data_IF_086861233211
#
_entry.id   IF_086861233211
#
_cell.length_a   1.000
_cell.length_b   1.000
_cell.length_c   1.000
_cell.angle_alpha   90.00
_cell.angle_beta   90.00
_cell.angle_gamma   90.00
#
_symmetry.space_group_name_H-M   'P 1'
#
loop_
_entity.id
_entity.type
_entity.pdbx_description
1 polymer ?
#
# COMPACT_ATOMS: atom_id res chain seq x y z
N UNK A 1 -59.08 -27.48 11.64
CA UNK A 1 -58.39 -28.07 12.29
C UNK A 1 -56.97 -27.96 12.44
N UNK A 2 -56.46 -27.35 13.32
CA UNK A 2 -54.86 -27.32 13.87
C UNK A 2 -53.18 -27.84 13.08
N UNK A 3 -53.18 -26.96 12.73
CA UNK A 3 -51.74 -26.57 12.47
C UNK A 3 -50.62 -26.49 13.69
N UNK A 4 -49.91 -26.96 14.28
CA UNK A 4 -49.23 -27.28 15.13
C UNK A 4 -48.08 -26.17 16.03
N UNK A 5 -48.31 -26.10 16.62
CA UNK A 5 -47.14 -24.65 17.57
C UNK A 5 -46.21 -24.78 17.15
N UNK A 6 -45.13 -24.11 17.04
CA UNK A 6 -43.54 -23.76 17.16
C UNK A 6 -43.44 -22.30 18.31
N UNK A 7 -42.28 -22.94 19.08
CA UNK A 7 -42.20 -21.94 20.89
C UNK A 7 -41.51 -20.59 20.27
N UNK A 8 -41.93 -19.82 21.20
CA UNK A 8 -41.30 -18.17 21.30
C UNK A 8 -39.76 -18.29 21.92
N UNK A 9 -38.95 -17.34 21.57
CA UNK A 9 -38.80 -15.78 21.04
C UNK A 9 -37.76 -15.34 20.78
N UNK A 10 -37.69 -14.48 20.29
CA UNK A 10 -37.44 -13.29 20.69
C UNK A 10 -37.94 -11.33 20.16
N UNK A 11 -38.34 -10.73 20.73
CA UNK A 11 -39.50 -9.66 20.81
C UNK A 11 -38.53 -8.29 20.25
N UNK A 12 -38.81 -7.31 19.33
CA UNK A 12 -38.25 -5.98 19.06
C UNK A 12 -38.23 -4.92 20.22
N UNK A 13 -36.89 -4.10 19.51
CA UNK A 13 -37.27 -2.68 19.29
C UNK A 13 -36.08 -1.83 20.60
N UNK A 14 -35.24 -1.40 20.20
CA UNK A 14 -34.45 -0.05 21.13
C UNK A 14 -33.60 0.69 20.06
N UNK A 15 -32.99 1.74 19.67
CA UNK A 15 -33.76 2.69 19.78
C UNK A 15 -33.10 3.24 18.18
N UNK A 16 -34.35 3.58 17.32
CA UNK A 16 -33.73 4.73 16.13
C UNK A 16 -34.51 6.27 16.41
N UNK A 17 -33.21 7.31 16.10
CA UNK A 17 -33.73 8.72 16.15
C UNK A 17 -33.39 9.25 15.09
N UNK A 18 -34.21 9.20 13.98
CA UNK A 18 -33.65 10.46 12.87
C UNK A 18 -33.04 12.14 13.16
N UNK A 19 -32.29 12.60 12.40
CA UNK A 19 -32.40 13.66 12.13
C UNK A 19 -31.07 14.51 10.82
N UNK A 20 -30.64 15.20 9.88
CA UNK A 20 -31.61 15.28 8.41
C UNK A 20 -30.02 15.08 7.48
N UNK A 21 -30.52 14.94 6.10
CA UNK A 21 -29.56 15.15 5.09
C UNK A 21 -29.50 16.91 4.90
N UNK A 22 -28.06 17.29 4.35
CA UNK A 22 -27.47 18.09 3.68
C UNK A 22 -25.83 17.79 2.73
N UNK A 23 -25.78 17.96 1.99
CA UNK A 23 -24.87 18.00 1.16
C UNK A 23 -23.51 17.77 1.50
N UNK A 24 -22.96 16.59 1.33
CA UNK A 24 -21.47 16.39 1.24
C UNK A 24 -20.95 14.73 0.30
N UNK A 25 -20.04 14.72 -0.64
CA UNK A 25 -19.75 13.82 -1.57
C UNK A 25 -18.86 12.52 -0.55
N UNK A 26 -19.27 12.66 0.51
CA UNK A 26 -18.55 11.43 1.48
C UNK A 26 -19.40 10.22 1.49
N UNK A 27 -20.58 10.23 0.71
CA UNK A 27 -21.83 9.32 1.44
C UNK A 27 -21.81 8.05 1.02
N UNK A 28 -20.67 7.51 0.29
CA UNK A 28 -20.69 5.74 -0.07
C UNK A 28 -20.39 4.64 0.58
N UNK A 29 -18.81 5.62 1.41
CA UNK A 29 -18.07 4.77 2.65
C UNK A 29 -19.00 4.73 3.92
N UNK A 30 -19.85 6.03 3.83
CA UNK A 30 -20.79 5.85 5.04
C UNK A 30 -22.09 5.18 4.74
N UNK A 31 -22.56 4.65 3.70
CA UNK A 31 -23.70 3.75 3.47
C UNK A 31 -23.66 2.37 4.22
N UNK A 32 -22.27 2.05 4.00
CA UNK A 32 -22.02 0.23 4.78
C UNK A 32 -21.52 0.05 5.39
N UNK A 33 -20.73 1.37 6.00
CA UNK A 33 -19.64 1.33 7.71
C UNK A 33 -20.08 1.98 8.68
N UNK A 34 -21.61 1.67 8.70
CA UNK A 34 -22.13 2.22 10.13
C UNK A 34 -23.39 1.38 10.52
N UNK A 35 -22.41 0.38 11.27
CA UNK A 35 -22.85 0.48 12.56
C UNK A 35 -21.25 0.47 13.92
N UNK A 36 -21.46 1.27 14.42
CA UNK A 36 -20.55 0.99 15.69
C UNK A 36 -19.37 1.48 15.76
N UNK A 37 -18.93 2.84 15.69
CA UNK A 37 -17.49 3.32 15.93
C UNK A 37 -17.60 4.45 16.73
N UNK A 38 -17.68 4.12 18.28
CA UNK A 38 -17.27 5.61 19.12
C UNK A 38 -15.89 5.53 19.69
N UNK A 39 -15.51 6.70 20.21
CA UNK A 39 -13.75 6.63 19.97
C UNK A 39 -13.09 6.12 21.53
N UNK A 40 -14.07 6.12 22.70
CA UNK A 40 -13.70 5.90 24.19
C UNK A 40 -13.59 4.70 24.87
N UNK A 41 -13.69 3.68 24.13
CA UNK A 41 -12.94 2.56 24.22
C UNK A 41 -12.77 1.09 23.32
N UNK A 42 -11.81 1.67 22.76
CA UNK A 42 -10.89 1.00 21.74
C UNK A 42 -10.46 -0.29 21.88
N UNK A 43 -10.18 -0.58 22.90
CA UNK A 43 -9.82 -2.16 23.86
C UNK A 43 -10.58 -3.08 23.98
N UNK A 44 -12.04 -2.79 24.54
CA UNK A 44 -12.78 -3.76 25.04
C UNK A 44 -13.62 -3.54 23.30
N UNK A 45 -13.52 -2.64 22.41
CA UNK A 45 -14.61 -2.95 21.18
C UNK A 45 -13.81 -3.70 20.05
N UNK A 46 -12.58 -3.43 19.92
CA UNK A 46 -11.53 -4.46 19.22
C UNK A 46 -11.69 -6.04 19.57
N UNK A 47 -11.63 -6.37 20.54
CA UNK A 47 -11.84 -7.84 20.68
C UNK A 47 -13.36 -8.00 20.62
N UNK A 48 -14.13 -7.08 20.50
CA UNK A 48 -16.06 -7.77 20.02
C UNK A 48 -16.00 -7.76 18.57
N UNK A 49 -15.37 -6.73 18.38
CA UNK A 49 -15.38 -7.37 16.52
C UNK A 49 -14.44 -8.02 15.79
N UNK A 50 -13.09 -8.74 16.83
CA UNK A 50 -12.65 -9.77 15.93
C UNK A 50 -13.15 -10.78 16.46
N UNK A 51 -13.41 -11.43 17.76
CA UNK A 51 -13.93 -12.69 18.15
C UNK A 51 -14.22 -13.95 17.29
N UNK A 52 -15.54 -13.00 16.35
CA UNK A 52 -16.25 -13.98 15.33
C UNK A 52 -16.08 -13.99 14.01
N UNK A 53 -14.92 -12.85 13.92
CA UNK A 53 -14.92 -12.67 12.38
C UNK A 53 -13.75 -13.69 11.80
N UNK A 54 -14.43 -14.15 10.37
CA UNK A 54 -13.77 -14.92 9.97
C UNK A 54 -12.55 -14.57 8.80
N UNK A 55 -13.22 -12.84 8.40
CA UNK A 55 -12.27 -12.34 7.54
C UNK A 55 -11.63 -11.26 8.68
N UNK A 56 -10.37 -10.59 8.33
CA UNK A 56 -9.73 -9.74 9.25
C UNK A 56 -9.11 -8.48 8.15
N UNK A 57 -9.90 -7.54 7.84
CA UNK A 57 -9.60 -6.41 6.88
C UNK A 57 -8.71 -5.81 7.70
N UNK A 58 -7.46 -5.48 7.70
CA UNK A 58 -6.21 -4.53 7.55
C UNK A 58 -6.32 -3.21 7.29
N UNK A 59 -6.35 -2.11 7.00
CA UNK A 59 -6.30 -0.96 6.67
C UNK A 59 -6.41 0.15 7.17
N UNK A 60 -5.00 0.33 8.14
CA UNK A 60 -4.59 1.16 9.44
C UNK A 60 -3.52 1.77 8.60
N UNK A 61 -3.05 2.72 9.25
CA UNK A 61 -1.55 3.46 8.25
C UNK A 61 -0.61 2.32 9.52
N UNK A 62 0.48 2.14 8.42
CA UNK A 62 1.37 0.98 8.95
C UNK A 62 2.07 1.17 10.45
N UNK A 63 2.67 1.99 10.63
CA UNK A 63 2.81 2.48 12.00
C UNK A 63 2.04 1.94 13.50
N UNK A 64 0.53 1.41 12.90
CA UNK A 64 0.10 1.17 14.26
C UNK A 64 -0.23 -0.36 14.23
N UNK A 65 0.15 -1.15 12.72
CA UNK A 65 0.01 -2.66 13.18
C UNK A 65 0.44 -3.54 13.68
N UNK A 66 1.73 -3.23 14.25
CA UNK A 66 2.17 -3.80 15.01
C UNK A 66 1.57 -3.61 16.77
N UNK A 67 1.34 -2.66 17.02
CA UNK A 67 0.05 -2.14 18.48
C UNK A 67 -1.08 -3.27 18.02
N UNK A 68 -1.46 -2.95 16.84
CA UNK A 68 -2.78 -3.91 16.67
C UNK A 68 -2.51 -5.29 17.16
N UNK A 69 -1.88 -5.98 16.55
CA UNK A 69 -1.47 -7.57 16.16
C UNK A 69 -1.27 -7.48 17.40
N UNK A 70 -0.56 -7.20 18.29
CA UNK A 70 -0.16 -7.41 19.88
C UNK A 70 -1.75 -7.40 20.78
N UNK A 71 -2.70 -6.65 20.63
CA UNK A 71 -3.59 -6.28 20.73
C UNK A 71 -5.05 -7.71 20.04
N UNK A 72 -4.47 -8.61 19.37
CA UNK A 72 -5.27 -9.23 19.13
C UNK A 72 -4.84 -10.61 18.97
N UNK A 73 -3.67 -10.51 19.32
CA UNK A 73 -3.09 -11.95 19.48
C UNK A 73 -3.81 -12.78 20.65
N UNK A 74 -4.22 -13.91 20.47
CA UNK A 74 -4.88 -15.18 21.48
C UNK A 74 -6.30 -14.47 21.20
N UNK A 75 -6.92 -13.69 20.71
CA UNK A 75 -8.18 -13.14 20.58
C UNK A 75 -8.78 -13.04 18.94
N UNK A 76 -8.36 -13.81 17.91
CA UNK A 76 -9.12 -14.82 16.70
C UNK A 76 -9.15 -15.58 16.72
N UNK A 77 -10.06 -16.39 15.72
CA UNK A 77 -10.12 -17.31 15.66
C UNK A 77 -9.13 -17.93 14.56
N UNK A 78 -8.51 -19.41 15.02
CA UNK A 78 -7.48 -19.52 14.25
C UNK A 78 -8.23 -20.17 12.82
N UNK A 79 -9.23 -20.36 12.50
CA UNK A 79 -9.35 -20.36 11.10
C UNK A 79 -9.99 -19.01 10.35
N UNK A 80 -9.56 -18.23 11.05
CA UNK A 80 -9.81 -16.68 10.12
C UNK A 80 -8.41 -16.66 8.99
N UNK A 81 -8.69 -15.44 8.47
CA UNK A 81 -7.85 -15.07 7.21
C UNK A 81 -7.64 -13.65 7.37
N UNK A 82 -6.30 -12.65 7.71
CA UNK A 82 -6.20 -11.43 7.32
C UNK A 82 -6.12 -11.38 5.98
N UNK A 83 -6.50 -9.87 5.56
CA UNK A 83 -6.46 -9.14 4.40
C UNK A 83 -5.37 -7.72 4.71
N UNK A 84 -4.31 -7.61 4.16
CA UNK A 84 -3.94 -6.36 4.23
C UNK A 84 -4.15 -5.21 2.81
N UNK A 85 -4.54 -4.05 3.42
CA UNK A 85 -4.37 -3.09 2.11
C UNK A 85 -3.41 -2.23 2.62
N UNK A 86 -2.59 -2.60 3.50
CA UNK A 86 -1.26 -1.22 3.94
C UNK A 86 -0.62 -1.51 3.01
N UNK A 87 -0.11 -0.14 2.21
CA UNK A 87 1.03 -0.03 1.72
C UNK A 87 2.27 0.58 2.51
N UNK A 88 3.16 -0.34 2.84
CA UNK A 88 4.31 -0.56 3.25
C UNK A 88 5.29 -1.29 3.84
N UNK A 89 6.28 -1.31 4.61
CA UNK A 89 7.30 -2.01 5.17
C UNK A 89 7.17 -1.83 6.35
N UNK A 90 7.16 -3.38 7.01
CA UNK A 90 7.14 -3.62 8.29
C UNK A 90 8.77 -3.02 9.11
N UNK A 91 8.70 -2.73 10.24
CA UNK A 91 9.51 -2.85 11.26
C UNK A 91 10.43 -1.42 11.58
N UNK A 92 11.59 -1.52 12.40
CA UNK A 92 11.97 -0.05 12.28
C UNK A 92 13.89 -0.06 11.57
N UNK A 93 13.93 0.80 11.33
CA UNK A 93 15.09 0.52 10.21
C UNK A 93 16.10 -0.19 10.78
N UNK A 94 16.27 -0.24 11.91
CA UNK A 94 17.83 -0.41 12.79
C UNK A 94 17.61 -2.02 12.66
N UNK A 95 16.50 -3.27 11.81
CA UNK A 95 16.77 -4.64 11.67
C UNK A 95 17.40 -4.42 9.98
N UNK A 96 18.24 -5.15 9.78
CA UNK A 96 18.81 -5.83 8.01
C UNK A 96 18.05 -6.84 7.49
N UNK A 97 16.82 -6.72 8.32
CA UNK A 97 15.81 -7.51 7.33
C UNK A 97 14.49 -6.55 7.15
N UNK A 98 14.01 -7.09 5.44
CA UNK A 98 13.24 -6.26 5.34
C UNK A 98 11.56 -7.20 5.58
N UNK A 99 10.93 -6.93 5.97
CA UNK A 99 9.53 -7.42 6.59
C UNK A 99 8.58 -6.93 5.80
N UNK A 100 7.51 -7.83 5.57
CA UNK A 100 6.03 -8.04 4.92
C UNK A 100 5.28 -7.44 6.17
N UNK A 101 3.90 -6.40 6.04
CA UNK A 101 3.28 -6.63 6.87
C UNK A 101 2.41 -7.53 7.13
N UNK A 102 2.39 -8.30 5.75
CA UNK A 102 1.36 -9.15 6.21
C UNK A 102 2.08 -10.67 6.75
N UNK A 103 3.36 -10.65 6.55
CA UNK A 103 4.24 -11.63 7.28
C UNK A 103 4.42 -11.25 8.74
N UNK A 104 4.48 -9.83 9.42
CA UNK A 104 3.84 -9.78 10.86
C UNK A 104 2.90 -9.91 11.32
N UNK A 105 1.48 -9.58 10.39
CA UNK A 105 0.15 -9.94 10.76
C UNK A 105 0.11 -11.73 11.03
N UNK A 106 0.64 -12.42 10.05
CA UNK A 106 0.52 -14.07 10.09
C UNK A 106 1.67 -14.35 11.29
N UNK A 107 2.59 -13.93 11.80
CA UNK A 107 3.04 -14.75 12.46
C UNK A 107 2.65 -14.20 13.92
N UNK A 108 2.66 -13.03 14.04
CA UNK A 108 1.80 -12.50 15.36
C UNK A 108 0.80 -13.12 15.79
N UNK A 109 -0.04 -13.24 14.99
CA UNK A 109 -1.63 -13.22 15.26
C UNK A 109 -1.75 -15.17 14.86
N UNK A 110 -0.51 -16.21 14.14
CA UNK A 110 -1.15 -17.24 13.82
C UNK A 110 -2.12 -17.70 12.95
N UNK A 111 -2.12 -16.81 12.03
CA UNK A 111 -3.35 -17.18 10.72
C UNK A 111 -2.98 -16.80 9.63
N UNK A 112 -3.67 -17.19 8.40
CA UNK A 112 -2.87 -17.01 6.94
C UNK A 112 -2.65 -15.39 6.72
N UNK A 113 -2.71 -14.83 5.77
CA UNK A 113 -2.51 -13.57 5.70
C UNK A 113 -2.57 -13.52 3.94
N UNK A 114 -3.60 -12.70 3.65
CA UNK A 114 -3.25 -11.69 1.82
C UNK A 114 -3.34 -10.82 2.12
N UNK A 115 -3.11 -10.30 0.52
CA UNK A 115 -2.93 -8.68 0.87
C UNK A 115 -3.60 -8.06 -1.02
N UNK A 116 -4.03 -6.79 -0.78
CA UNK A 116 -4.90 -6.99 -1.96
C UNK A 116 -3.89 -5.38 -2.08
N UNK A 117 -3.35 -5.20 -3.15
CA UNK A 117 -3.08 -3.87 -3.84
C UNK A 117 -3.25 -3.83 -5.37
N UNK A 118 -3.44 -2.22 -5.64
CA UNK A 118 -3.67 -1.60 -6.89
C UNK A 118 -3.94 -0.25 -7.06
N UNK A 119 -3.94 0.20 -8.10
CA UNK A 119 -4.23 1.47 -8.82
C UNK A 119 -5.35 1.94 -8.12
N UNK A 120 -5.68 1.91 -6.75
CA UNK A 120 -6.87 2.16 -5.49
C UNK A 120 -6.98 3.63 -5.48
N UNK A 121 -7.23 4.62 -5.87
CA UNK A 121 -7.41 6.22 -5.27
C UNK A 121 -8.49 5.74 -4.59
N UNK A 122 -8.60 6.44 -3.30
CA UNK A 122 -9.73 5.82 -2.33
C UNK A 122 -11.03 6.38 -2.86
N UNK A 123 -10.98 8.51 -3.14
CA UNK A 123 -12.03 8.45 -3.80
C UNK A 123 -12.75 8.47 -5.04
N UNK A 124 -12.20 8.00 -5.80
CA UNK A 124 -12.28 6.97 -7.18
C UNK A 124 -13.22 5.79 -7.13
N UNK A 125 -12.53 4.58 -6.27
CA UNK A 125 -13.11 3.91 -5.73
C UNK A 125 -14.50 4.02 -4.91
N UNK A 126 -15.00 4.95 -4.24
CA UNK A 126 -15.95 5.24 -3.64
C UNK A 126 -16.58 6.03 -4.48
N UNK A 127 -16.58 6.83 -5.84
CA UNK A 127 -17.39 6.81 -6.42
C UNK A 127 -17.95 6.11 -7.41
N UNK A 128 -17.49 4.64 -7.49
CA UNK A 128 -17.85 3.81 -8.60
C UNK A 128 -17.29 4.05 -9.83
N UNK A 129 -16.20 4.57 -9.46
CA UNK A 129 -15.39 4.42 -10.90
C UNK A 129 -14.88 3.21 -11.43
N UNK A 130 -14.52 2.70 -12.37
CA UNK A 130 -13.80 1.64 -13.20
C UNK A 130 -12.35 1.76 -12.59
N UNK A 131 -11.85 0.55 -11.59
CA UNK A 131 -10.79 0.40 -11.39
C UNK A 131 -10.05 -0.90 -11.11
N UNK A 132 -9.21 -1.31 -11.08
CA UNK A 132 -8.76 -3.07 -10.70
C UNK A 132 -7.62 -2.56 -9.61
N UNK A 133 -7.64 -4.17 -8.98
CA UNK A 133 -6.96 -4.21 -7.73
C UNK A 133 -5.86 -5.80 -7.79
N UNK A 134 -5.28 -6.39 -7.50
CA UNK A 134 -4.68 -7.72 -7.45
C UNK A 134 -4.63 -8.02 -6.17
N UNK A 135 -5.42 -9.19 -5.59
CA UNK A 135 -5.21 -9.88 -4.23
C UNK A 135 -3.64 -10.89 -4.72
N UNK A 136 -2.75 -10.99 -3.74
CA UNK A 136 -1.98 -11.83 -3.60
C UNK A 136 -2.05 -12.81 -2.16
N UNK A 137 -2.09 -14.19 -2.66
CA UNK A 137 -2.31 -15.21 -1.28
C UNK A 137 -1.44 -16.43 -1.92
N UNK A 138 -1.13 -17.26 -0.82
CA UNK A 138 -0.35 -18.37 -0.88
C UNK A 138 -1.41 -19.37 -1.29
N UNK A 139 -2.65 -19.02 -0.15
CA UNK A 139 -3.54 -20.16 -0.38
C UNK A 139 -4.45 -19.41 -1.82
N UNK A 140 -4.82 -20.25 -2.55
CA UNK A 140 -5.62 -19.80 -4.02
C UNK A 140 -7.02 -20.34 -3.69
N UNK A 141 -7.55 -21.23 -2.38
CA UNK A 141 -8.83 -20.99 -1.70
C UNK A 141 -9.32 -19.60 -1.55
N UNK A 142 -8.43 -19.86 -0.34
CA UNK A 142 -8.47 -17.79 0.49
C UNK A 142 -8.42 -16.94 -0.65
N UNK A 143 -7.85 -16.72 -1.38
CA UNK A 143 -7.62 -15.87 -2.47
C UNK A 143 -9.07 -15.42 -3.65
N UNK A 144 -9.55 -17.21 -3.96
CA UNK A 144 -11.04 -17.17 -4.69
C UNK A 144 -12.21 -16.83 -3.76
N UNK A 145 -12.39 -16.85 -2.41
CA UNK A 145 -12.96 -16.31 -1.82
C UNK A 145 -12.72 -14.42 -1.36
N UNK A 146 -11.70 -14.25 -0.96
CA UNK A 146 -11.28 -12.90 -1.10
C UNK A 146 -11.64 -12.00 -2.48
N UNK A 147 -11.17 -12.98 -3.59
CA UNK A 147 -11.80 -12.75 -4.71
C UNK A 147 -13.49 -12.22 -4.86
N UNK A 148 -14.19 -13.30 -4.29
CA UNK A 148 -16.22 -13.19 -4.56
C UNK A 148 -16.23 -12.07 -3.29
N UNK A 149 -15.48 -11.31 -2.38
CA UNK A 149 -15.70 -10.53 -1.31
C UNK A 149 -15.34 -8.70 -1.79
N UNK A 150 -14.58 -8.86 -2.78
CA UNK A 150 -14.27 -7.48 -3.03
C UNK A 150 -15.23 -7.13 -4.71
N UNK A 151 -14.59 -8.31 -5.38
CA UNK A 151 -15.54 -7.97 -6.12
C UNK A 151 -16.39 -7.60 -7.05
N UNK A 152 -16.54 -6.39 -7.80
CA UNK A 152 -17.86 -6.08 -8.24
C UNK A 152 -17.51 -5.38 -9.58
N UNK A 153 -18.63 -4.96 -10.23
CA UNK A 153 -18.70 -4.57 -11.65
C UNK A 153 -17.48 -3.16 -11.76
N UNK A 154 -17.30 -2.54 -11.26
CA UNK A 154 -16.36 -0.96 -11.35
C UNK A 154 -14.63 -1.37 -10.42
N UNK A 155 -15.02 -2.59 -9.69
CA UNK A 155 -13.22 -2.85 -8.80
C UNK A 155 -13.37 -4.10 -9.54
N UNK A 156 -12.55 -4.20 -10.03
CA UNK A 156 -12.02 -5.82 -10.76
C UNK A 156 -10.93 -6.57 -10.00
N UNK A 157 -11.27 -7.56 -10.03
CA UNK A 157 -10.08 -7.91 -8.65
C UNK A 157 -9.28 -9.22 -9.61
N UNK A 158 -8.11 -9.21 -9.89
CA UNK A 158 -7.35 -10.19 -10.42
C UNK A 158 -6.50 -11.16 -9.24
N UNK A 159 -6.39 -12.57 -9.03
CA UNK A 159 -5.32 -13.38 -8.07
C UNK A 159 -4.27 -13.94 -8.61
N UNK A 160 -3.40 -13.70 -7.09
CA UNK A 160 -2.18 -14.00 -7.85
C UNK A 160 -1.76 -14.83 -6.32
N UNK A 161 -0.81 -15.77 -7.11
CA UNK A 161 0.28 -17.03 -5.51
C UNK A 161 0.82 -16.18 -5.29
N UNK A 162 1.76 -14.92 -5.56
CA UNK A 162 3.27 -14.22 -6.05
C UNK A 162 2.59 -12.60 -4.52
N UNK A 163 2.27 -12.97 -3.27
CA UNK A 163 1.52 -12.50 -2.25
C UNK A 163 2.57 -11.37 -2.04
N UNK A 164 4.02 -11.91 -2.05
CA UNK A 164 5.07 -10.66 -1.48
C UNK A 164 5.38 -9.85 -2.24
N UNK A 165 5.40 -9.91 -3.92
CA UNK A 165 5.66 -9.22 -5.07
C UNK A 165 4.62 -8.18 -4.70
N UNK A 166 3.04 -8.39 -5.16
CA UNK A 166 2.26 -7.81 -4.67
C UNK A 166 2.63 -6.31 -3.70
N UNK A 167 2.67 -7.20 -2.72
CA UNK A 167 2.81 -6.03 -1.42
C UNK A 167 3.61 -5.27 -1.20
N UNK A 168 5.14 -5.96 -1.63
CA UNK A 168 6.20 -5.28 -2.04
C UNK A 168 6.27 -3.84 -3.03
N UNK A 169 5.36 -4.31 -3.98
CA UNK A 169 5.53 -3.10 -4.89
C UNK A 169 4.64 -1.92 -4.61
N UNK A 170 3.52 -2.19 -3.88
CA UNK A 170 2.78 -1.00 -3.23
C UNK A 170 3.71 -0.20 -2.21
N UNK A 171 4.70 -0.94 -1.60
CA UNK A 171 5.85 -0.11 -1.03
C UNK A 171 6.39 0.81 -1.77
N UNK A 172 7.47 0.37 -2.70
CA UNK A 172 8.34 0.64 -3.45
C UNK A 172 8.09 2.12 -4.60
N UNK A 173 6.50 1.53 -4.82
CA UNK A 173 6.43 2.42 -5.96
C UNK A 173 6.18 3.95 -5.49
N UNK A 174 6.19 3.81 -3.90
CA UNK A 174 5.87 5.44 -3.12
C UNK A 174 7.29 6.42 -3.20
N UNK A 175 8.37 5.44 -3.76
CA UNK A 175 9.34 6.28 -3.95
C UNK A 175 9.91 6.30 -5.41
N UNK A 176 9.63 5.92 -6.01
CA UNK A 176 9.37 6.09 -7.71
C UNK A 176 8.31 7.45 -7.53
N UNK A 177 7.15 7.45 -7.27
CA UNK A 177 6.49 9.07 -7.48
C UNK A 177 7.22 9.70 -6.70
N UNK A 178 8.23 9.78 -5.47
CA UNK A 178 9.25 10.88 -5.18
C UNK A 178 9.52 11.73 -6.62
N UNK A 179 10.49 10.83 -6.73
CA UNK A 179 11.17 11.29 -8.12
C UNK A 179 10.36 11.96 -9.35
N UNK A 180 9.38 11.00 -9.33
CA UNK A 180 8.86 11.65 -10.37
C UNK A 180 8.17 13.23 -10.23
N UNK A 181 7.84 13.37 -8.78
CA UNK A 181 7.44 14.47 -8.13
C UNK A 181 8.59 15.68 -8.21
N UNK A 182 10.14 15.16 -8.14
CA UNK A 182 10.88 16.33 -8.05
C UNK A 182 11.25 16.70 -9.94
N UNK A 183 10.98 16.09 -10.38
CA UNK A 183 10.97 15.44 -11.90
C UNK A 183 9.57 16.63 -12.55
N UNK A 184 8.19 16.61 -12.12
CA UNK A 184 7.64 17.67 -12.12
C UNK A 184 8.10 18.87 -11.27
N UNK A 185 8.33 19.19 -10.24
CA UNK A 185 8.92 20.42 -9.48
C UNK A 185 10.22 20.79 -10.28
N UNK A 186 11.04 20.11 -11.17
CA UNK A 186 12.20 20.90 -12.14
C UNK A 186 12.03 21.10 -13.23
N UNK A 187 10.42 21.22 -13.39
CA UNK A 187 9.72 21.36 -15.01
C UNK A 187 10.56 20.87 -16.62
N UNK A 188 10.80 19.36 -16.05
CA UNK A 188 11.26 18.94 -17.04
C UNK A 188 9.56 17.67 -17.26
N UNK A 189 9.81 17.64 -18.73
CA UNK A 189 8.64 16.96 -19.35
C UNK A 189 8.67 15.43 -19.06
N UNK A 190 7.30 15.31 -19.66
CA UNK A 190 7.03 13.61 -19.81
C UNK A 190 7.72 12.76 -20.62
N UNK A 191 8.71 12.89 -20.91
CA UNK A 191 9.68 11.62 -21.86
C UNK A 191 10.60 11.60 -20.81
N UNK A 192 11.41 12.74 -19.38
CA UNK A 192 11.59 12.54 -18.71
C UNK A 192 11.30 11.75 -17.26
N UNK A 193 9.85 12.04 -17.41
CA UNK A 193 8.96 11.32 -16.50
C UNK A 193 9.23 9.83 -16.69
N UNK A 194 8.35 9.62 -18.14
CA UNK A 194 8.60 8.40 -18.25
C UNK A 194 9.89 7.35 -18.03
N UNK A 195 10.79 7.58 -18.23
CA UNK A 195 12.45 7.34 -18.02
C UNK A 195 12.17 7.55 -16.72
N UNK A 196 12.01 8.43 -15.71
CA UNK A 196 12.05 7.84 -14.39
C UNK A 196 11.08 6.53 -14.09
N UNK A 197 9.78 6.57 -14.67
CA UNK A 197 8.66 5.20 -14.06
C UNK A 197 9.54 3.82 -14.79
N UNK A 198 10.37 4.32 -16.05
CA UNK A 198 10.56 2.61 -16.04
C UNK A 198 11.61 2.62 -15.76
N UNK A 199 12.88 3.18 -14.99
CA UNK A 199 13.97 2.77 -13.85
C UNK A 199 13.44 2.82 -12.62
N UNK A 200 12.29 3.17 -12.38
CA UNK A 200 11.95 3.20 -11.16
C UNK A 200 11.71 1.34 -10.94
N UNK A 201 10.76 1.54 -12.06
CA UNK A 201 10.28 -0.28 -12.50
C UNK A 201 11.14 -1.45 -12.19
N UNK A 202 12.23 -0.83 -13.22
CA UNK A 202 13.18 -2.03 -13.27
C UNK A 202 13.97 -2.33 -11.82
N UNK A 203 14.42 -0.88 -11.04
CA UNK A 203 14.71 -0.77 -9.57
C UNK A 203 13.95 -1.75 -8.51
N UNK A 204 12.35 -1.39 -8.41
CA UNK A 204 11.50 -2.34 -7.96
C UNK A 204 11.11 -3.45 -8.39
N UNK A 205 11.68 -4.13 -9.29
CA UNK A 205 12.05 -5.53 -10.14
C UNK A 205 13.07 -6.12 -9.23
N UNK A 206 14.50 -5.53 -9.53
CA UNK A 206 15.88 -5.87 -9.20
C UNK A 206 15.80 -6.23 -7.50
N UNK A 207 14.92 -5.17 -6.86
CA UNK A 207 14.49 -5.29 -5.15
C UNK A 207 14.07 -6.81 -4.45
N UNK A 208 12.64 -6.77 -5.45
CA UNK A 208 11.70 -8.00 -4.76
C UNK A 208 12.76 -9.49 -5.26
N UNK A 209 13.24 -9.18 -6.21
CA UNK A 209 13.90 -10.36 -7.20
C UNK A 209 15.14 -10.67 -5.70
N UNK A 210 15.57 -9.79 -5.50
CA UNK A 210 17.07 -10.17 -4.80
C UNK A 210 16.43 -10.36 -3.60
N UNK A 211 15.38 -9.79 -2.85
CA UNK A 211 15.16 -10.32 -1.69
C UNK A 211 13.84 -11.38 -1.71
N UNK A 212 13.00 -11.74 -2.41
CA UNK A 212 12.29 -12.29 -2.37
C UNK A 212 12.27 -13.31 -3.80
N UNK A 213 13.14 -14.12 -4.49
CA UNK A 213 13.86 -14.87 -5.53
C UNK A 213 12.53 -15.95 -6.02
N UNK A 214 11.74 -15.91 -5.31
CA UNK A 214 10.13 -16.90 -5.98
C UNK A 214 9.49 -15.77 -6.70
N UNK A 215 9.53 -14.40 -6.72
CA UNK A 215 9.22 -13.28 -7.21
C UNK A 215 8.79 -13.81 -9.04
N UNK A 216 7.34 -13.43 -9.62
CA UNK A 216 7.12 -14.03 -10.73
C UNK A 216 7.41 -12.52 -11.90
N UNK A 217 8.00 -12.37 -13.00
CA UNK A 217 7.98 -11.02 -13.62
C UNK A 217 5.95 -10.65 -14.11
N UNK A 218 5.88 -11.34 -14.22
CA UNK A 218 4.25 -11.38 -14.89
C UNK A 218 3.48 -10.57 -13.45
N UNK A 219 4.20 -10.99 -12.08
CA UNK A 219 3.38 -10.01 -11.04
C UNK A 219 3.44 -8.32 -11.29
N UNK A 220 4.44 -8.01 -12.26
CA UNK A 220 4.53 -6.66 -12.22
C UNK A 220 3.72 -5.94 -13.13
N UNK A 221 3.00 -6.30 -14.24
CA UNK A 221 2.26 -6.59 -15.14
C UNK A 221 0.99 -6.32 -14.62
N UNK A 222 0.71 -6.53 -13.15
CA UNK A 222 -0.50 -6.79 -12.83
C UNK A 222 -1.18 -5.34 -12.26
N UNK A 223 -2.10 -4.92 -11.64
CA UNK A 223 -2.55 -3.74 -11.32
C UNK A 223 -1.87 -2.91 -9.53
N UNK A 224 -1.17 -4.05 -9.11
CA UNK A 224 -0.70 -3.63 -8.16
C UNK A 224 1.41 -3.12 -8.18
N UNK A 225 1.32 -3.96 -9.45
CA UNK A 225 2.99 -2.92 -10.37
C UNK A 225 2.50 -1.97 -10.64
N UNK A 226 2.52 -2.17 -12.24
CA UNK A 226 2.98 -1.02 -13.18
C UNK A 226 1.58 -0.09 -13.19
N UNK A 227 0.21 -0.47 -13.52
CA UNK A 227 -0.86 0.27 -13.07
C UNK A 227 -0.48 1.19 -11.79
N UNK A 228 -0.55 1.07 -10.61
CA UNK A 228 -0.32 1.40 -9.27
C UNK A 228 0.91 2.52 -8.97
N UNK A 229 2.16 2.05 -9.84
CA UNK A 229 3.05 2.68 -10.39
C UNK A 229 2.69 3.84 -10.96
N UNK A 230 2.40 3.93 -11.66
CA UNK A 230 1.88 5.09 -13.23
C UNK A 230 0.84 5.82 -12.40
N UNK A 231 -0.13 4.98 -11.77
CA UNK A 231 -1.34 6.29 -11.19
C UNK A 231 -0.32 7.36 -10.07
N UNK A 232 0.19 6.54 -8.73
CA UNK A 232 1.00 7.16 -8.00
C UNK A 232 2.26 8.36 -8.69
N UNK A 233 2.47 8.01 -9.49
CA UNK A 233 3.47 8.69 -10.14
C UNK A 233 2.72 10.22 -10.93
N UNK A 234 1.47 9.76 -10.96
CA UNK A 234 0.48 11.13 -11.99
C UNK A 234 -0.37 11.81 -10.64
N UNK A 235 -0.72 11.11 -10.43
CA UNK A 235 -2.14 11.58 -9.02
C UNK A 235 -1.41 11.09 -8.19
N UNK A 236 -0.61 10.91 -7.20
CA UNK A 236 -0.04 10.67 -6.12
C UNK A 236 0.28 11.49 -4.73
N UNK A 237 0.12 11.50 -3.91
CA UNK A 237 0.41 12.09 -2.31
C UNK A 237 2.00 12.59 -2.55
N UNK A 238 2.24 11.85 -2.98
CA UNK A 238 4.13 11.57 -2.74
C UNK A 238 4.61 12.47 -4.25
N UNK A 239 4.09 12.52 -5.15
CA UNK A 239 4.00 13.31 -6.29
C UNK A 239 4.54 14.78 -5.82
N UNK A 240 2.74 14.97 -5.70
CA UNK A 240 2.70 16.29 -5.31
C UNK A 240 3.17 16.82 -4.32
N UNK A 241 3.94 16.16 -2.89
CA UNK A 241 4.55 16.76 -1.70
C UNK A 241 6.08 16.95 -2.39
N UNK A 242 6.75 16.07 -3.00
CA UNK A 242 8.10 16.35 -4.07
C UNK A 242 8.16 17.60 -4.85
N UNK A 243 7.03 17.64 -5.82
CA UNK A 243 6.88 18.70 -6.85
C UNK A 243 7.03 19.93 -5.92
N UNK A 244 6.42 20.17 -4.75
CA UNK A 244 6.05 21.46 -4.11
C UNK A 244 7.94 21.47 -3.62
N UNK A 245 8.49 20.38 -3.07
CA UNK A 245 9.49 20.35 -2.68
C UNK A 245 10.94 20.67 -3.39
N UNK A 246 10.51 20.16 -4.70
CA UNK A 246 11.39 21.09 -5.68
C UNK A 246 11.31 21.79 -6.10
N UNK A 247 10.02 22.68 -6.37
CA UNK A 247 9.76 24.15 -6.56
C UNK A 247 10.31 25.22 -5.69
N UNK A 248 10.07 24.96 -4.29
CA UNK A 248 9.96 25.62 -3.30
C UNK A 248 11.06 25.82 -2.12
N UNK A 249 11.63 24.44 -2.38
CA UNK A 249 13.02 23.83 -1.45
C UNK A 249 12.76 24.10 0.11
N UNK A 250 11.55 24.03 0.64
CA UNK A 250 10.87 24.08 1.87
C UNK A 250 11.16 22.29 2.67
N UNK A 251 11.26 22.18 4.08
CA UNK A 251 11.42 21.13 4.44
C UNK A 251 10.32 20.57 4.43
N UNK A 252 10.22 18.92 3.63
CA UNK A 252 9.39 17.73 3.34
C UNK A 252 7.96 17.97 4.27
N UNK A 253 8.27 18.19 5.80
CA UNK A 253 7.43 17.97 6.91
C UNK A 253 6.27 18.97 6.81
N UNK A 254 6.98 20.32 6.31
CA UNK A 254 6.34 21.13 6.73
C UNK A 254 5.09 21.18 5.12
N UNK A 255 5.57 20.83 4.32
CA UNK A 255 4.81 20.69 2.60
C UNK A 255 3.82 19.98 2.79
N UNK A 256 4.35 18.37 3.56
CA UNK A 256 3.12 17.18 3.85
C UNK A 256 1.94 17.87 4.94
N UNK A 257 2.30 18.75 5.77
CA UNK A 257 1.00 19.18 6.83
C UNK A 257 0.11 19.93 6.17
N UNK A 258 0.85 21.19 5.13
CA UNK A 258 0.22 21.78 4.73
C UNK A 258 -0.64 21.61 3.58
N UNK A 259 -0.38 20.27 2.75
CA UNK A 259 -0.81 20.01 1.33
C UNK A 259 -1.80 18.90 1.63
N UNK A 260 -0.99 18.00 3.05
CA UNK A 260 -1.84 17.12 3.05
C UNK A 260 -2.92 16.70 3.96
N UNK A 261 -3.22 17.84 4.62
CA UNK A 261 -4.59 18.16 5.65
C UNK A 261 -4.51 17.28 7.05
N UNK A 262 -3.06 16.78 7.32
CA UNK A 262 -3.38 15.08 8.29
C UNK A 262 -3.20 14.22 7.93
N UNK A 263 -3.35 13.79 6.30
CA UNK A 263 -2.46 12.83 5.58
C UNK A 263 -0.77 12.74 5.52
N UNK A 264 -0.23 11.52 5.18
CA UNK A 264 0.91 11.14 5.28
C UNK A 264 1.27 10.84 3.91
N UNK A 265 2.56 11.63 2.95
CA UNK A 265 3.73 11.02 2.02
C UNK A 265 4.48 10.31 2.57
N UNK A 266 4.21 9.04 2.23
CA UNK A 266 4.89 7.67 2.78
C UNK A 266 6.44 7.60 2.17
N UNK A 267 6.09 8.08 0.70
CA UNK A 267 7.64 7.79 -0.06
C UNK A 267 8.94 8.24 0.57
N UNK A 268 9.62 9.48 1.45
CA UNK A 268 10.43 9.41 1.91
C UNK A 268 10.71 8.51 3.07
N UNK A 269 9.95 8.25 3.66
CA UNK A 269 10.14 7.23 4.99
C UNK A 269 10.16 5.84 4.09
N UNK A 270 9.37 5.24 3.01
CA UNK A 270 10.10 3.96 3.11
C UNK A 270 11.52 4.18 1.82
N UNK A 271 11.87 5.23 1.40
CA UNK A 271 13.20 5.53 0.77
C UNK A 271 14.47 5.07 1.73
N UNK A 272 13.96 5.93 3.18
CA UNK A 272 14.89 5.89 3.98
C UNK A 272 15.21 4.24 4.54
N UNK A 273 13.75 3.48 4.64
CA UNK A 273 13.61 2.00 4.99
C UNK A 273 14.89 1.25 4.01
N UNK A 274 14.64 1.30 2.80
CA UNK A 274 14.74 0.79 1.69
C UNK A 274 16.39 1.35 1.40
N UNK A 275 17.16 2.85 1.88
CA UNK A 275 18.30 2.87 1.75
C UNK A 275 19.35 2.17 2.50
N UNK A 276 18.98 1.76 3.49
CA UNK A 276 19.32 1.14 5.51
C UNK A 276 19.43 -0.30 4.74
N UNK A 277 18.62 -0.80 3.98
CA UNK A 277 18.49 -2.26 3.81
C UNK A 277 19.17 -2.48 2.49
N UNK A 278 19.56 -1.78 1.54
CA UNK A 278 20.28 -1.85 0.28
C UNK A 278 21.64 -1.51 0.39
N UNK A 279 22.65 -0.66 1.52
CA UNK A 279 23.35 -0.46 1.91
C UNK A 279 24.14 -1.78 2.69
N UNK A 280 23.55 -1.96 3.72
CA UNK A 280 23.82 -2.42 4.53
C UNK A 280 24.01 -4.29 3.84
N UNK A 281 23.35 -4.24 2.79
CA UNK A 281 24.06 -5.45 1.86
C UNK A 281 24.48 -5.22 0.60
N UNK A 282 25.42 -4.08 0.66
CA UNK A 282 26.50 -3.43 -0.20
C UNK A 282 25.75 -3.42 -1.85
N UNK A 283 24.57 -2.93 -1.85
CA UNK A 283 23.91 -3.12 -3.31
C UNK A 283 23.68 -1.32 -4.02
N UNK A 284 24.19 -0.03 -3.11
CA UNK A 284 23.49 0.84 -3.30
C UNK A 284 23.85 0.92 -5.43
N UNK A 285 25.04 0.56 -5.36
CA UNK A 285 25.16 0.84 -6.96
C UNK A 285 24.18 0.44 -7.83
N UNK A 286 23.36 -0.80 -7.70
CA UNK A 286 22.57 -0.97 -8.42
C UNK A 286 20.87 -0.63 -8.35
N UNK A 287 20.81 0.67 -7.23
CA UNK A 287 19.91 1.35 -7.08
C UNK A 287 20.40 2.70 -7.26
N UNK A 288 20.68 3.24 -8.07
CA UNK A 288 20.61 5.11 -7.74
C UNK A 288 19.61 5.72 -7.74
N UNK A 289 18.38 5.40 -8.44
CA UNK A 289 17.25 6.11 -8.28
C UNK A 289 16.30 6.14 -6.88
N UNK A 290 16.87 4.89 -6.22
CA UNK A 290 16.41 4.75 -4.66
C UNK A 290 17.29 5.67 -3.55
N UNK A 291 18.47 5.27 -4.04
CA UNK A 291 19.43 6.34 -3.43
C UNK A 291 19.24 7.95 -3.94
N UNK A 292 19.10 8.26 -4.75
CA UNK A 292 19.16 9.53 -4.95
C UNK A 292 17.56 10.34 -4.62
N UNK A 293 16.78 9.52 -4.21
CA UNK A 293 15.37 10.06 -3.48
C UNK A 293 15.77 9.97 -2.07
N UNK A 294 15.85 8.83 -1.57
CA UNK A 294 16.70 9.20 -0.16
C UNK A 294 17.59 10.08 -0.04
N UNK A 295 18.78 10.49 -0.87
CA UNK A 295 19.47 11.63 0.07
C UNK A 295 19.38 12.87 -0.69
N UNK A 296 18.30 13.10 -1.91
CA UNK A 296 17.72 14.22 -1.80
C UNK A 296 16.59 14.71 -0.42
N UNK A 297 15.54 13.77 -0.39
CA UNK A 297 14.71 13.56 0.98
C UNK A 297 15.16 14.34 2.21
N UNK A 298 16.50 13.83 2.29
CA UNK A 298 17.23 14.41 3.58
C UNK A 298 18.08 15.43 3.77
N UNK A 299 18.33 15.85 2.48
CA UNK A 299 18.83 17.24 1.90
C UNK A 299 20.51 16.60 1.47
N UNK A 300 20.77 15.90 1.80
CA UNK A 300 22.22 15.54 1.35
C UNK A 300 23.27 15.65 -0.02
N UNK A 301 21.92 15.95 -0.94
CA UNK A 301 22.00 15.86 -2.18
C UNK A 301 20.76 16.96 -2.38
N UNK A 302 21.67 18.08 -3.12
CA UNK A 302 20.49 18.92 -3.85
C UNK A 302 19.43 18.46 -4.79
N UNK A 303 18.08 18.67 -5.01
CA UNK A 303 17.20 18.02 -6.20
C UNK A 303 17.73 18.19 -7.38
N UNK A 304 18.42 19.75 -7.64
CA UNK A 304 18.52 19.97 -9.07
C UNK A 304 19.75 18.61 -9.64
N UNK A 305 20.47 17.68 -8.69
CA UNK A 305 21.44 16.87 -9.15
C UNK A 305 20.67 15.40 -9.46
N UNK A 306 18.69 15.74 -9.37
CA UNK A 306 18.55 14.47 -9.49
C UNK A 306 18.72 13.26 -10.99
N UNK A 307 18.23 14.26 -12.01
CA UNK A 307 18.91 13.57 -13.19
C UNK A 307 20.45 13.20 -13.55
N UNK A 308 21.31 13.82 -12.87
CA UNK A 308 23.00 13.40 -12.58
C UNK A 308 22.75 12.08 -12.46
N UNK A 309 22.22 11.76 -11.00
CA UNK A 309 22.30 11.07 -10.67
C UNK A 309 21.69 9.72 -11.46
N UNK A 310 20.80 9.62 -12.23
CA UNK A 310 20.33 8.43 -13.10
C UNK A 310 20.45 8.17 -14.34
N UNK A 311 21.24 9.25 -14.49
CA UNK A 311 22.08 9.34 -16.27
C UNK A 311 22.50 8.13 -16.28
N UNK A 312 23.54 7.78 -15.73
CA UNK A 312 24.52 6.64 -16.05
C UNK A 312 23.82 5.10 -15.00
N UNK A 313 22.71 5.11 -15.04
CA UNK A 313 21.97 3.98 -14.29
C UNK A 313 22.55 2.90 -14.83
N UNK A 314 22.45 1.92 -14.43
CA UNK A 314 22.85 0.68 -14.88
C UNK A 314 21.93 -0.51 -15.36
N UNK A 315 20.79 0.50 -16.08
CA UNK A 315 19.99 -0.62 -17.37
C UNK A 315 20.45 0.51 -18.31
N UNK A 316 21.38 0.86 -18.40
CA UNK A 316 22.16 1.70 -19.99
C UNK A 316 23.42 1.53 -19.96
N UNK A 317 23.62 0.24 -19.00
CA UNK A 317 25.06 -0.50 -18.88
C UNK A 317 24.76 -1.67 -20.56
N UNK A 318 25.90 -1.76 -21.15
CA UNK A 318 25.83 -1.80 -21.99
C UNK A 318 25.52 -3.16 -22.25
N UNK A 319 24.71 -4.37 -22.48
CA UNK A 319 23.97 -5.49 -22.40
C UNK A 319 23.96 -5.84 -23.55
N UNK A 320 25.01 -6.24 -24.56
CA UNK A 320 24.90 -6.41 -26.06
C UNK A 320 25.68 -7.97 -25.89
N UNK A 321 25.86 -8.64 -24.70
CA UNK A 321 26.30 -9.74 -24.54
C UNK A 321 25.54 -11.13 -23.42
N UNK A 322 24.21 -10.08 -23.15
CA UNK A 322 22.95 -10.80 -22.44
C UNK A 322 22.62 -11.56 -23.62
N UNK A 323 22.13 -12.52 -24.32
CA UNK A 323 21.64 -13.35 -25.03
C UNK A 323 20.13 -12.68 -24.48
N UNK A 324 19.63 -12.21 -26.15
CA UNK A 324 18.21 -11.97 -25.97
C UNK A 324 17.31 -13.78 -25.59
N UNK A 325 16.88 -13.76 -24.66
CA UNK A 325 16.12 -14.37 -23.74
C UNK A 325 14.42 -14.05 -23.40
#
# INVERSE_FOLDING_TARGET
MSAKKCPQGFSSKSVLKKCPQKKCPQRFIRKNVRKNLSAKNVRKKLYVLTIDADILVFVVPHQFVEKLCNQLKGNVKSSAVAVSLIKGLSGKSTSSKLRLISEDISETLGIDAAVLMGANLAPEVANDNFCEATIGSKNLATAIELKKLFHTDNFRINIVQDFQTVEICGALKNVVACAAGFSDGLGYGDNTKAAIIRLGLMEMMRFIEYFYPNTRIKTFFESCGIADLVTTCYGGRNRKVCEAFAKTKRPLYELEAELLKGQSAQGPLTAAELYDVIKTRDLLKMFPLFEAVHNICIGQVPVEEFIGKIRNHPEYEDRSNAEFH
#
